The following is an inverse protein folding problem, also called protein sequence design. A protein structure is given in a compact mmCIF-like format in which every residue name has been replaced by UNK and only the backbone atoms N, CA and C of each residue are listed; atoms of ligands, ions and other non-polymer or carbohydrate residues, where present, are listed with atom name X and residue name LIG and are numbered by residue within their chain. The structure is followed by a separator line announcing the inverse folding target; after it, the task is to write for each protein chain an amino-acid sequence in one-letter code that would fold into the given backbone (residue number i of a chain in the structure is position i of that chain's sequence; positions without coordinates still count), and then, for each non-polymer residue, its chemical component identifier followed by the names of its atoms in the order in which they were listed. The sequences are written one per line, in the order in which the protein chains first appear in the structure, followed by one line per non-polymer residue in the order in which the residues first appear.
data_IF_830808548425
#
_entry.id   IF_830808548425
#
_cell.length_a   1.000
_cell.length_b   1.000
_cell.length_c   1.000
_cell.angle_alpha   90.00
_cell.angle_beta   90.00
_cell.angle_gamma   90.00
#
_symmetry.space_group_name_H-M   'P 1'
#
loop_
_entity.id
_entity.type
_entity.pdbx_description
1 polymer ?
#
# COMPACT_ATOMS: atom_id res chain seq x y z
N UNK A 1 -33.28 -67.38 -33.31
CA UNK A 1 -35.05 -67.12 -33.07
C UNK A 1 -34.56 -65.76 -32.69
N UNK A 2 -34.64 -64.26 -33.40
CA UNK A 2 -35.02 -63.55 -33.37
C UNK A 2 -35.17 -62.63 -32.07
N UNK A 3 -34.86 -60.94 -31.86
CA UNK A 3 -35.60 -60.53 -33.12
C UNK A 3 -34.81 -58.66 -32.18
N UNK A 4 -34.16 -57.65 -32.83
CA UNK A 4 -34.40 -56.33 -33.42
C UNK A 4 -35.56 -55.66 -31.91
N UNK A 5 -34.68 -54.41 -31.51
CA UNK A 5 -35.48 -53.58 -31.60
C UNK A 5 -34.36 -52.37 -31.49
N UNK A 6 -34.28 -51.77 -32.27
CA UNK A 6 -33.68 -50.16 -32.71
C UNK A 6 -34.32 -49.27 -31.79
N UNK A 7 -33.34 -48.28 -31.61
CA UNK A 7 -33.87 -46.86 -31.05
C UNK A 7 -33.09 -45.77 -31.13
N UNK A 8 -33.28 -45.05 -32.55
CA UNK A 8 -32.73 -44.07 -32.65
C UNK A 8 -32.90 -43.09 -31.91
N UNK A 9 -32.10 -42.73 -31.21
CA UNK A 9 -31.65 -40.89 -30.52
C UNK A 9 -30.92 -40.11 -31.34
N UNK A 10 -31.44 -38.56 -31.97
CA UNK A 10 -30.97 -37.84 -33.21
C UNK A 10 -29.98 -37.55 -32.38
N UNK A 11 -28.82 -37.52 -33.15
CA UNK A 11 -27.57 -36.59 -32.08
C UNK A 11 -27.72 -35.16 -32.83
N UNK A 12 -28.02 -34.44 -31.66
CA UNK A 12 -27.68 -32.89 -31.90
C UNK A 12 -26.42 -32.35 -32.45
N UNK A 13 -26.15 -31.90 -32.95
CA UNK A 13 -25.13 -31.22 -33.01
C UNK A 13 -25.43 -29.80 -32.41
N UNK A 14 -24.90 -29.87 -31.00
CA UNK A 14 -25.38 -28.38 -30.54
C UNK A 14 -22.94 -28.39 -30.43
N UNK A 15 -22.25 -27.74 -30.96
CA UNK A 15 -21.27 -27.37 -30.99
C UNK A 15 -21.25 -25.97 -30.87
N UNK A 16 -21.64 -24.90 -30.35
CA UNK A 16 -21.95 -23.78 -29.79
C UNK A 16 -21.25 -23.37 -28.36
N UNK A 17 -19.60 -22.91 -28.63
CA UNK A 17 -18.92 -23.04 -27.12
C UNK A 17 -19.20 -21.85 -26.70
N UNK A 18 -19.42 -21.66 -25.83
CA UNK A 18 -20.00 -20.57 -24.71
C UNK A 18 -18.72 -18.93 -24.78
N UNK A 19 -18.08 -19.68 -25.15
CA UNK A 19 -16.83 -18.39 -25.55
C UNK A 19 -16.37 -17.28 -26.42
N UNK A 20 -17.35 -18.03 -27.26
CA UNK A 20 -17.39 -16.77 -29.10
C UNK A 20 -18.34 -15.78 -28.55
N UNK A 21 -18.99 -16.02 -28.31
CA UNK A 21 -20.12 -14.91 -28.31
C UNK A 21 -19.70 -13.74 -26.78
N UNK A 22 -19.16 -14.15 -25.84
CA UNK A 22 -19.22 -13.17 -24.83
C UNK A 22 -17.59 -12.35 -25.01
N UNK A 23 -16.73 -12.44 -26.26
CA UNK A 23 -15.25 -12.17 -26.63
C UNK A 23 -15.89 -11.02 -27.35
N UNK A 24 -16.83 -11.28 -28.66
CA UNK A 24 -17.24 -10.26 -29.57
C UNK A 24 -18.45 -9.21 -29.26
N UNK A 25 -18.95 -9.61 -27.54
CA UNK A 25 -19.68 -8.33 -27.13
C UNK A 25 -18.71 -7.56 -26.71
N UNK A 26 -17.70 -7.94 -25.85
CA UNK A 26 -16.24 -7.00 -25.56
C UNK A 26 -16.09 -6.43 -26.49
N UNK A 27 -15.71 -6.94 -27.44
CA UNK A 27 -14.90 -5.96 -28.59
C UNK A 27 -15.91 -4.86 -29.08
N UNK A 28 -17.35 -5.57 -29.14
CA UNK A 28 -18.19 -4.93 -29.22
C UNK A 28 -18.29 -3.57 -28.40
N UNK A 29 -18.59 -3.99 -27.35
CA UNK A 29 -18.85 -2.81 -26.57
C UNK A 29 -16.84 -1.80 -26.17
N UNK A 30 -16.19 -2.34 -26.86
CA UNK A 30 -14.91 -1.58 -26.86
C UNK A 30 -15.16 -0.66 -27.92
N UNK A 31 -15.56 -0.91 -28.84
CA UNK A 31 -15.76 -0.01 -30.26
C UNK A 31 -16.89 1.01 -30.32
N UNK A 32 -17.67 0.93 -29.39
CA UNK A 32 -18.24 1.89 -28.91
C UNK A 32 -18.19 2.28 -28.20
N UNK A 33 -17.79 2.10 -26.99
CA UNK A 33 -17.08 3.42 -26.49
C UNK A 33 -16.15 4.01 -26.77
N UNK A 34 -14.86 3.98 -27.94
CA UNK A 34 -14.38 4.19 -28.85
C UNK A 34 -15.11 5.12 -29.48
N UNK A 35 -16.04 4.88 -30.11
CA UNK A 35 -16.88 5.97 -30.91
C UNK A 35 -18.00 6.93 -30.12
N UNK A 36 -18.44 6.55 -29.11
CA UNK A 36 -19.01 7.72 -28.24
C UNK A 36 -17.57 8.81 -27.89
N UNK A 37 -16.21 8.33 -27.33
CA UNK A 37 -15.35 9.37 -27.23
C UNK A 37 -15.37 10.05 -28.19
N UNK A 38 -15.30 9.88 -29.77
CA UNK A 38 -14.58 10.13 -30.81
C UNK A 38 -16.13 11.59 -31.13
N UNK A 39 -17.34 10.83 -30.40
CA UNK A 39 -18.23 11.77 -30.91
C UNK A 39 -18.96 12.83 -29.76
N UNK A 40 -17.66 13.04 -29.05
CA UNK A 40 -17.70 14.04 -27.68
C UNK A 40 -17.05 14.52 -26.89
N UNK A 41 -16.03 14.71 -27.18
CA UNK A 41 -15.13 15.30 -26.42
C UNK A 41 -15.07 16.36 -24.77
N UNK A 42 -16.79 16.70 -24.80
CA UNK A 42 -16.54 17.36 -24.11
C UNK A 42 -17.68 17.31 -23.04
N UNK A 43 -18.23 16.03 -22.85
CA UNK A 43 -19.50 15.50 -22.11
C UNK A 43 -18.99 14.96 -20.91
N UNK A 44 -18.66 15.51 -19.95
CA UNK A 44 -18.64 15.01 -18.90
C UNK A 44 -18.55 16.09 -17.59
N UNK A 45 -19.77 16.43 -17.49
CA UNK A 45 -20.80 17.13 -16.12
C UNK A 45 -20.90 15.85 -15.32
N UNK A 46 -19.47 16.35 -14.28
CA UNK A 46 -20.22 15.49 -12.98
C UNK A 46 -21.81 16.06 -12.55
N UNK A 47 -22.38 15.17 -11.71
CA UNK A 47 -23.25 16.17 -11.05
C UNK A 47 -22.94 16.76 -9.77
N UNK A 48 -23.93 18.21 -9.56
CA UNK A 48 -23.43 18.94 -8.40
C UNK A 48 -23.57 18.29 -6.90
N UNK A 49 -22.27 18.50 -6.60
CA UNK A 49 -22.12 18.17 -5.23
C UNK A 49 -22.68 19.74 -4.06
N UNK A 50 -23.34 19.01 -2.95
CA UNK A 50 -23.85 19.81 -2.40
C UNK A 50 -23.14 21.08 -1.59
N UNK A 51 -23.33 22.97 -1.82
CA UNK A 51 -22.91 23.47 -1.63
C UNK A 51 -22.56 23.50 0.00
N UNK A 52 -21.29 23.42 0.76
CA UNK A 52 -21.16 24.06 2.20
C UNK A 52 -21.02 25.43 2.29
N UNK A 53 -21.83 26.09 2.98
CA UNK A 53 -21.72 27.16 3.22
C UNK A 53 -19.91 27.91 3.73
N UNK A 54 -20.00 28.97 3.32
CA UNK A 54 -18.94 30.12 3.44
C UNK A 54 -18.46 30.12 4.89
N UNK A 55 -16.70 29.34 4.99
CA UNK A 55 -16.26 29.99 6.18
C UNK A 55 -15.18 31.57 5.54
N UNK A 56 -15.91 32.51 6.12
CA UNK A 56 -15.11 33.79 6.09
C UNK A 56 -13.15 33.37 6.18
N UNK A 57 -12.68 33.63 5.24
CA UNK A 57 -10.90 33.43 5.79
C UNK A 57 -10.77 34.88 5.71
N UNK A 58 -10.48 34.82 7.09
CA UNK A 58 -9.60 36.18 7.49
C UNK A 58 -8.15 36.61 6.53
N UNK A 59 -8.32 37.54 5.63
CA UNK A 59 -7.32 37.51 5.07
C UNK A 59 -6.04 38.85 5.51
N UNK A 60 -5.01 37.97 5.81
CA UNK A 60 -3.72 38.97 6.00
C UNK A 60 -2.64 39.27 4.74
N UNK A 61 -2.87 40.22 3.89
CA UNK A 61 -1.71 40.34 3.13
C UNK A 61 -1.60 41.72 3.51
N UNK A 62 -0.49 42.35 3.97
CA UNK A 62 0.24 43.89 3.90
C UNK A 62 0.61 44.11 2.60
N UNK A 63 -0.22 45.28 1.99
CA UNK A 63 0.54 45.76 0.71
C UNK A 63 0.41 47.29 0.86
N UNK A 64 1.99 47.59 0.20
CA UNK A 64 2.39 48.80 0.03
C UNK A 64 1.81 49.60 -1.60
N UNK A 65 1.88 50.70 -1.44
CA UNK A 65 2.14 51.66 -2.60
C UNK A 65 0.95 52.50 -3.40
N UNK A 66 0.74 53.15 -3.04
CA UNK A 66 0.69 54.47 -4.09
C UNK A 66 -0.71 54.44 -5.01
N UNK A 67 -1.50 55.94 -4.39
CA UNK A 67 -1.35 57.58 -5.29
C UNK A 67 -2.06 58.55 -4.63
N UNK A 68 -1.73 59.58 -4.57
CA UNK A 68 -1.95 60.62 -3.82
C UNK A 68 -3.52 61.03 -5.11
N UNK A 69 -4.57 61.37 -3.90
CA UNK A 69 -5.56 63.02 -4.33
C UNK A 69 -5.76 63.62 -2.96
N UNK A 70 -5.62 64.81 -3.60
CA UNK A 70 -5.48 65.94 -2.51
C UNK A 70 -6.55 66.67 -2.39
N UNK A 71 -7.48 66.34 -1.18
CA UNK A 71 -8.50 67.87 -0.57
C UNK A 71 -8.74 67.29 0.78
N UNK A 72 -9.45 68.21 1.73
CA UNK A 72 -8.34 69.83 1.71
C UNK A 72 -8.83 69.76 3.67
N UNK A 73 -7.72 70.29 3.98
CA UNK A 73 -7.60 70.09 5.43
C UNK A 73 -8.81 70.49 6.33
N UNK A 74 -9.29 69.63 7.09
CA UNK A 74 -10.13 69.99 8.58
C UNK A 74 -9.01 69.65 10.02
N UNK A 75 -9.20 71.26 10.45
CA UNK A 75 -8.42 71.16 11.82
C UNK A 75 -8.61 70.05 12.63
N UNK A 76 -7.94 69.29 13.14
CA UNK A 76 -7.49 68.46 14.25
C UNK A 76 -6.96 69.09 15.48
N UNK A 77 -8.00 69.46 16.28
CA UNK A 77 -7.58 69.54 17.69
C UNK A 77 -6.69 68.44 18.52
N UNK A 78 -5.38 68.79 18.53
CA UNK A 78 -4.36 67.96 19.30
C UNK A 78 -4.47 67.78 20.58
N UNK A 79 -5.80 66.30 21.12
CA UNK A 79 -6.03 65.92 22.36
C UNK A 79 -4.21 65.44 23.07
N UNK A 80 -3.81 66.80 23.37
CA UNK A 80 -2.19 66.24 24.31
C UNK A 80 -2.65 64.71 25.57
N UNK A 81 -2.41 63.85 24.85
CA UNK A 81 -2.34 62.28 25.33
C UNK A 81 -1.64 62.43 26.70
N UNK A 82 -1.86 62.85 27.87
CA UNK A 82 -0.36 62.95 28.99
C UNK A 82 -0.46 61.35 28.79
N UNK A 83 1.53 60.89 28.65
CA UNK A 83 1.78 59.62 28.92
C UNK A 83 1.84 59.45 30.10
N UNK A 84 0.93 58.99 30.91
CA UNK A 84 1.53 58.29 32.54
C UNK A 84 3.01 57.68 32.95
N UNK A 85 3.75 58.06 33.71
CA UNK A 85 5.14 57.90 33.39
C UNK A 85 4.78 55.90 34.60
N UNK A 86 5.00 55.44 33.57
CA UNK A 86 4.77 53.74 34.26
C UNK A 86 5.82 53.43 34.86
N UNK A 87 5.91 53.48 36.36
CA UNK A 87 6.76 52.94 37.31
C UNK A 87 7.00 51.92 37.00
N UNK A 88 8.14 51.59 36.17
CA UNK A 88 8.94 49.80 35.73
C UNK A 88 9.40 49.33 37.12
N UNK A 89 9.63 49.93 38.02
CA UNK A 89 10.03 49.47 39.16
C UNK A 89 9.09 48.58 39.85
N UNK A 90 7.58 49.08 39.84
CA UNK A 90 5.99 48.29 40.49
C UNK A 90 5.95 47.31 39.40
N UNK A 91 6.21 47.15 38.28
CA UNK A 91 5.99 46.50 37.38
C UNK A 91 6.91 44.68 37.49
N UNK A 92 8.33 45.25 37.76
CA UNK A 92 9.22 44.30 37.63
C UNK A 92 8.97 43.15 38.46
N UNK A 93 8.57 43.59 39.66
CA UNK A 93 8.03 41.71 40.57
C UNK A 93 7.11 41.12 39.97
N UNK A 94 5.81 41.85 39.46
CA UNK A 94 4.82 40.73 38.83
C UNK A 94 5.71 40.04 37.58
N UNK A 95 6.38 40.23 36.85
CA UNK A 95 7.14 40.05 35.93
C UNK A 95 8.05 38.92 35.90
N UNK A 96 8.84 39.06 36.98
CA UNK A 96 10.08 38.21 37.89
C UNK A 96 8.89 37.03 38.32
N UNK A 97 8.18 37.01 38.76
CA UNK A 97 7.36 36.26 39.41
C UNK A 97 6.77 35.28 38.39
N UNK A 98 5.89 36.18 37.24
CA UNK A 98 5.06 35.09 36.03
C UNK A 98 6.77 34.62 35.42
N UNK A 99 7.82 35.26 35.24
CA UNK A 99 9.05 34.18 34.31
C UNK A 99 9.11 33.35 35.18
N UNK A 100 8.90 33.40 36.47
CA UNK A 100 9.83 31.99 37.39
C UNK A 100 8.38 31.07 37.85
N UNK A 101 7.27 31.48 37.32
CA UNK A 101 6.31 30.51 37.42
C UNK A 101 6.19 29.75 36.17
N UNK A 102 6.45 30.29 34.62
CA UNK A 102 6.33 30.09 33.44
C UNK A 102 7.89 28.80 33.66
N UNK A 103 8.69 29.36 33.86
CA UNK A 103 10.31 28.64 34.41
C UNK A 103 9.69 27.20 35.40
N UNK A 104 9.20 27.18 36.07
CA UNK A 104 8.61 25.84 36.90
C UNK A 104 7.55 25.07 36.17
N UNK A 105 6.52 25.80 35.19
CA UNK A 105 5.93 24.99 34.53
C UNK A 105 6.77 24.09 33.64
N UNK A 106 7.64 24.48 32.37
CA UNK A 106 7.91 24.19 31.45
C UNK A 106 9.37 23.24 32.54
N UNK A 107 9.85 23.19 33.08
CA UNK A 107 10.62 22.05 33.89
C UNK A 107 10.26 21.00 34.27
N UNK A 108 8.78 21.34 34.89
CA UNK A 108 7.57 19.97 35.27
C UNK A 108 7.43 19.44 33.97
N UNK A 109 6.85 20.11 32.94
CA UNK A 109 6.51 19.79 31.83
C UNK A 109 7.87 18.53 31.01
N UNK A 110 9.29 19.03 30.81
CA UNK A 110 10.39 18.73 30.81
C UNK A 110 10.28 16.98 31.47
N UNK A 111 10.41 17.49 32.58
CA UNK A 111 10.68 16.23 33.64
C UNK A 111 9.63 15.20 33.37
N UNK A 112 8.53 15.58 33.51
CA UNK A 112 7.76 14.68 33.21
C UNK A 112 7.76 13.66 31.36
N UNK A 113 7.78 14.42 30.70
CA UNK A 113 8.42 13.90 29.42
C UNK A 113 9.67 13.20 29.05
N UNK A 114 10.83 13.56 30.13
CA UNK A 114 11.38 12.82 30.38
C UNK A 114 11.81 11.37 31.02
N UNK A 115 11.11 11.58 31.86
CA UNK A 115 10.56 10.64 32.95
C UNK A 115 9.48 9.26 32.20
N UNK A 116 8.56 9.98 31.23
CA UNK A 116 7.87 8.99 30.82
C UNK A 116 8.39 8.45 29.53
N UNK A 117 9.79 9.23 28.67
CA UNK A 117 10.63 8.51 28.23
C UNK A 117 11.55 7.46 28.44
N UNK A 118 12.05 7.75 29.45
CA UNK A 118 12.79 7.28 30.20
C UNK A 118 12.39 5.55 30.75
N UNK A 119 10.95 5.61 31.03
CA UNK A 119 9.65 4.29 31.13
C UNK A 119 9.96 3.71 29.97
N UNK A 120 9.48 4.48 29.09
CA UNK A 120 8.83 3.88 27.97
C UNK A 120 10.55 3.01 27.19
N UNK A 121 11.64 3.12 27.60
CA UNK A 121 12.89 2.38 26.75
C UNK A 121 13.27 1.54 28.43
N UNK A 122 13.37 1.53 29.14
CA UNK A 122 13.25 1.13 30.47
C UNK A 122 13.83 -0.62 30.15
N UNK A 123 12.51 -1.00 29.15
CA UNK A 123 12.41 -2.26 28.98
C UNK A 123 13.44 -2.89 27.96
N UNK A 124 14.48 -1.92 27.11
CA UNK A 124 15.38 -1.92 26.62
C UNK A 124 16.95 -2.42 27.56
N UNK A 125 17.26 -1.76 28.69
CA UNK A 125 18.40 -1.96 29.48
C UNK A 125 18.96 -3.49 29.10
N UNK A 126 17.83 -4.40 29.44
CA UNK A 126 18.92 -6.02 29.38
C UNK A 126 19.43 -6.15 28.28
N UNK A 127 18.39 -5.69 27.47
CA UNK A 127 19.00 -5.81 25.63
C UNK A 127 20.12 -5.44 25.37
N UNK A 128 20.29 -3.72 25.60
CA UNK A 128 20.92 -3.58 24.91
C UNK A 128 22.95 -3.44 25.99
N UNK A 129 22.59 -4.42 27.35
CA UNK A 129 23.81 -4.91 27.80
C UNK A 129 23.79 -6.31 27.24
N UNK A 130 22.99 -7.31 26.49
CA UNK A 130 23.17 -8.31 26.14
C UNK A 130 24.11 -8.16 24.90
N UNK A 131 23.85 -7.22 23.96
CA UNK A 131 23.90 -6.80 22.90
C UNK A 131 24.42 -5.64 22.54
N UNK A 132 25.73 -5.14 23.13
CA UNK A 132 26.47 -3.93 23.49
C UNK A 132 26.36 -2.92 21.63
N UNK A 133 26.33 -3.69 20.78
CA UNK A 133 26.93 -3.26 19.83
C UNK A 133 25.34 -2.72 19.06
N UNK A 134 24.23 -3.05 19.42
CA UNK A 134 23.10 -3.04 18.70
C UNK A 134 22.37 -1.82 18.89
N UNK A 135 21.94 -1.39 17.90
CA UNK A 135 20.79 -0.10 18.16
C UNK A 135 19.36 -0.33 17.86
N UNK A 136 19.13 -0.51 19.30
CA UNK A 136 17.40 -0.39 19.34
C UNK A 136 16.65 0.54 19.22
N UNK A 137 15.50 0.50 18.14
CA UNK A 137 14.94 1.37 17.93
C UNK A 137 14.06 1.70 18.61
N UNK A 138 13.42 2.90 19.05
CA UNK A 138 12.48 3.35 19.79
C UNK A 138 11.27 2.61 19.51
N UNK A 139 10.95 2.23 20.74
CA UNK A 139 8.61 1.09 20.56
C UNK A 139 9.00 -0.15 19.84
N UNK A 140 10.53 -0.87 19.98
CA UNK A 140 10.32 -2.00 19.03
C UNK A 140 9.61 -3.04 20.04
N UNK A 141 8.72 -3.94 19.90
CA UNK A 141 8.10 -4.47 20.86
C UNK A 141 9.30 -5.57 21.84
N UNK A 142 8.92 -5.88 23.24
CA UNK A 142 10.08 -6.53 23.42
C UNK A 142 10.30 -7.79 23.33
N UNK A 143 9.17 -8.57 22.82
CA UNK A 143 9.32 -9.71 22.09
C UNK A 143 10.55 -9.94 21.15
N UNK A 144 10.79 -9.05 20.34
CA UNK A 144 11.53 -8.97 19.30
C UNK A 144 12.84 -8.42 19.39
N UNK A 145 13.25 -7.82 20.43
CA UNK A 145 14.85 -7.51 21.14
C UNK A 145 15.34 -8.46 20.70
N UNK A 146 15.72 -9.33 21.43
CA UNK A 146 16.84 -10.71 20.92
C UNK A 146 16.93 -10.90 19.72
N UNK A 147 15.61 -10.68 18.71
CA UNK A 147 15.87 -11.55 17.19
C UNK A 147 16.51 -10.32 16.73
N UNK A 148 16.04 -8.58 16.95
CA UNK A 148 16.73 -7.32 16.32
C UNK A 148 18.29 -7.07 17.48
N UNK A 149 18.73 -7.93 18.37
CA UNK A 149 19.94 -7.50 18.72
C UNK A 149 20.59 -8.77 18.15
N UNK A 150 20.63 -9.93 17.74
CA UNK A 150 21.28 -10.84 17.15
C UNK A 150 21.80 -10.56 15.78
N UNK A 151 20.16 -9.53 15.10
CA UNK A 151 20.41 -9.14 13.72
C UNK A 151 19.96 -8.16 13.47
N UNK A 152 20.76 -6.91 13.28
CA UNK A 152 20.17 -5.75 13.10
C UNK A 152 19.26 -5.01 11.93
N UNK A 153 19.90 -5.84 10.84
CA UNK A 153 19.19 -6.13 9.70
C UNK A 153 17.78 -6.04 9.73
N UNK A 154 17.32 -7.19 11.12
CA UNK A 154 15.72 -7.70 10.78
C UNK A 154 14.70 -6.10 10.85
N UNK A 155 13.38 -6.29 9.92
CA UNK A 155 12.70 -5.36 9.79
C UNK A 155 11.53 -5.51 9.99
N UNK A 156 11.54 -6.84 9.77
CA UNK A 156 10.22 -7.64 10.18
C UNK A 156 10.29 -9.12 11.15
N UNK A 157 8.96 -10.19 11.31
CA UNK A 157 8.62 -11.13 11.51
C UNK A 157 7.25 -11.52 10.93
N UNK A 158 7.50 -13.22 10.40
CA UNK A 158 6.56 -13.47 9.78
C UNK A 158 6.46 -14.99 10.29
N UNK A 159 4.90 -15.08 10.42
CA UNK A 159 4.27 -16.37 10.49
C UNK A 159 3.51 -16.93 9.90
N UNK A 160 3.31 -17.93 9.60
CA UNK A 160 2.59 -19.12 8.70
C UNK A 160 2.36 -20.34 8.92
N UNK A 161 1.17 -20.57 9.61
CA UNK A 161 0.57 -21.05 10.52
C UNK A 161 0.60 -22.73 9.78
N UNK A 162 0.38 -22.75 8.94
CA UNK A 162 0.17 -24.15 7.70
C UNK A 162 1.57 -24.23 7.60
N UNK A 163 2.98 -23.51 7.50
CA UNK A 163 3.73 -24.30 7.25
C UNK A 163 4.65 -24.74 8.55
N UNK A 164 3.82 -24.17 9.90
CA UNK A 164 4.74 -23.92 10.87
C UNK A 164 5.70 -23.38 11.21
N UNK A 165 5.70 -22.16 10.08
CA UNK A 165 7.03 -21.02 9.90
C UNK A 165 6.71 -20.13 10.49
N UNK A 166 8.01 -20.03 11.03
CA UNK A 166 8.17 -18.67 11.99
C UNK A 166 9.66 -17.69 11.89
N UNK A 167 9.73 -16.97 11.34
CA UNK A 167 11.29 -16.62 11.34
C UNK A 167 10.97 -14.91 11.47
N UNK A 168 12.71 -14.20 11.94
CA UNK A 168 13.17 -12.93 11.05
C UNK A 168 12.84 -13.11 9.90
N UNK A 169 12.24 -11.53 9.44
CA UNK A 169 12.51 -11.16 8.18
C UNK A 169 13.74 -10.04 7.85
N UNK A 170 14.39 -10.23 7.08
CA UNK A 170 16.05 -9.20 7.21
C UNK A 170 15.41 -8.75 6.02
N UNK A 171 15.99 -7.08 5.81
CA UNK A 171 16.46 -5.94 5.32
C UNK A 171 16.93 -6.80 3.65
N UNK A 172 16.52 -6.23 2.87
CA UNK A 172 16.72 -7.07 1.33
C UNK A 172 18.57 -6.89 1.23
N UNK A 173 18.85 -8.10 1.02
CA UNK A 173 20.60 -8.65 1.23
C UNK A 173 20.53 -9.49 0.42
N UNK A 174 21.37 -10.22 -0.46
CA UNK A 174 21.60 -10.91 -1.05
C UNK A 174 21.53 -12.05 -0.53
N UNK A 175 21.08 -12.99 -1.20
CA UNK A 175 20.55 -14.61 -0.83
C UNK A 175 20.31 -14.57 0.56
N UNK A 176 19.51 -13.84 1.44
CA UNK A 176 19.22 -14.05 2.77
C UNK A 176 17.78 -14.22 3.15
N UNK A 177 16.94 -15.07 3.14
CA UNK A 177 15.64 -15.11 3.09
C UNK A 177 15.13 -15.67 5.13
N UNK A 178 14.05 -15.15 5.39
CA UNK A 178 13.12 -14.62 4.08
C UNK A 178 13.44 -12.96 4.33
N UNK A 179 13.42 -11.82 3.17
CA UNK A 179 13.53 -10.63 3.26
C UNK A 179 12.85 -10.02 2.95
N UNK A 180 12.69 -8.56 3.53
CA UNK A 180 11.89 -7.50 2.57
C UNK A 180 12.07 -6.92 1.32
N UNK A 181 11.43 -6.42 0.88
CA UNK A 181 11.37 -5.27 -0.25
C UNK A 181 11.74 -4.13 0.41
N UNK A 182 12.32 -3.25 -0.21
CA UNK A 182 13.42 -1.96 0.52
C UNK A 182 11.85 -1.00 0.23
N UNK A 183 12.09 0.05 1.23
CA UNK A 183 10.99 0.70 1.27
C UNK A 183 11.92 2.09 1.07
N UNK A 184 11.36 3.28 0.16
CA UNK A 184 11.81 4.43 -0.08
C UNK A 184 11.60 5.33 0.70
N UNK A 185 13.02 5.85 1.25
CA UNK A 185 13.18 6.51 2.47
C UNK A 185 12.22 7.90 2.74
N UNK A 186 11.51 7.92 3.43
CA UNK A 186 10.69 8.90 3.98
C UNK A 186 9.00 8.79 3.29
N UNK A 187 9.15 7.36 2.52
CA UNK A 187 7.42 7.00 1.93
C UNK A 187 7.10 6.27 2.99
N UNK A 188 5.88 6.17 2.90
CA UNK A 188 4.63 5.93 4.27
C UNK A 188 4.82 4.19 2.80
N UNK A 189 4.73 3.10 3.90
CA UNK A 189 4.73 1.54 3.46
C UNK A 189 2.98 1.42 3.48
N UNK A 190 2.51 0.81 2.56
CA UNK A 190 1.04 0.58 1.95
C UNK A 190 1.00 -0.28 2.11
N UNK A 191 2.30 -1.87 1.50
CA UNK A 191 2.14 -2.91 1.04
C UNK A 191 3.28 -3.94 2.07
N UNK A 192 3.69 -4.36 2.55
CA UNK A 192 4.63 -5.57 3.19
C UNK A 192 4.64 -6.22 2.34
N UNK A 193 6.21 -6.14 1.40
CA UNK A 193 6.14 -7.15 0.24
C UNK A 193 7.67 -8.24 0.89
N UNK A 194 7.52 -9.25 1.50
CA UNK A 194 7.69 -10.47 1.57
C UNK A 194 8.32 -11.84 0.71
N UNK A 195 9.78 -12.00 0.82
CA UNK A 195 10.17 -13.24 -0.24
C UNK A 195 10.82 -13.78 0.59
N UNK A 196 10.07 -15.51 0.05
CA UNK A 196 10.88 -17.03 0.35
C UNK A 196 11.31 -17.46 -0.26
N UNK A 197 12.42 -17.73 0.32
CA UNK A 197 13.33 -19.26 -0.55
C UNK A 197 12.54 -20.42 -0.97
N UNK A 198 11.44 -20.55 -0.53
CA UNK A 198 10.70 -21.87 -0.61
C UNK A 198 9.22 -21.56 -1.51
N UNK A 199 8.97 -22.88 -1.96
CA UNK A 199 7.72 -23.11 -2.86
C UNK A 199 6.49 -23.65 -2.04
N UNK A 200 6.60 -23.69 -0.67
CA UNK A 200 5.77 -24.90 -0.07
C UNK A 200 4.40 -23.80 0.46
N UNK A 201 4.35 -22.61 0.34
CA UNK A 201 2.88 -21.42 0.17
C UNK A 201 2.16 -21.83 -1.15
N UNK A 202 2.53 -22.34 -2.11
CA UNK A 202 1.69 -23.13 -3.32
C UNK A 202 0.73 -24.39 -2.61
N UNK A 203 1.18 -25.08 -2.21
CA UNK A 203 0.20 -25.90 -1.77
C UNK A 203 -1.11 -25.97 -1.03
N UNK A 204 -0.86 -24.88 -0.70
CA UNK A 204 -2.18 -24.44 0.31
C UNK A 204 -3.20 -23.02 -0.34
N UNK A 205 -2.44 -21.87 -1.57
CA UNK A 205 -2.93 -21.37 -2.01
C UNK A 205 -3.17 -21.00 -3.58
N UNK A 206 -2.93 -22.18 -4.02
CA UNK A 206 -3.01 -22.14 -5.67
C UNK A 206 -3.90 -22.10 -6.50
N UNK A 207 -5.16 -22.60 -5.87
CA UNK A 207 -6.42 -22.77 -5.61
C UNK A 207 -7.45 -22.74 -4.67
N UNK A 208 -8.76 -22.47 -5.28
CA UNK A 208 -9.96 -22.33 -4.34
C UNK A 208 -10.15 -23.85 -3.42
N UNK A 209 -9.80 -24.70 -3.99
CA UNK A 209 -10.12 -26.08 -3.39
C UNK A 209 -8.77 -26.04 -2.10
N UNK A 210 -7.63 -26.22 -2.52
CA UNK A 210 -6.49 -26.15 -1.95
C UNK A 210 -6.75 -24.58 -0.33
N UNK A 211 -7.35 -23.41 -0.78
CA UNK A 211 -7.40 -22.98 0.20
C UNK A 211 -8.78 -23.17 0.69
N UNK A 212 -9.90 -23.37 0.66
CA UNK A 212 -10.88 -24.11 1.26
C UNK A 212 -10.33 -25.16 2.37
N UNK A 213 -9.94 -26.17 1.97
CA UNK A 213 -9.71 -27.52 2.49
C UNK A 213 -8.22 -27.08 3.27
N UNK A 214 -7.37 -26.63 2.97
CA UNK A 214 -5.61 -27.02 3.44
C UNK A 214 -5.34 -25.92 4.41
N UNK A 215 -5.65 -24.74 3.83
CA UNK A 215 -4.96 -23.10 4.39
C UNK A 215 -5.87 -22.64 5.42
N UNK A 216 -4.70 -21.90 6.48
CA UNK A 216 -5.74 -21.55 7.53
C UNK A 216 -6.02 -20.16 7.44
N UNK A 217 -6.40 -19.13 6.13
CA UNK A 217 -6.47 -18.20 5.32
C UNK A 217 -5.75 -16.97 6.35
N UNK A 218 -4.65 -16.72 6.42
CA UNK A 218 -4.10 -16.39 7.67
C UNK A 218 -2.82 -15.96 7.43
N UNK A 219 -1.81 -14.98 7.64
CA UNK A 219 -0.37 -14.84 7.58
C UNK A 219 -0.28 -13.80 8.62
N UNK A 220 0.62 -14.02 9.53
CA UNK A 220 0.49 -12.99 10.27
C UNK A 220 2.30 -12.47 9.92
N UNK A 221 2.42 -10.86 10.42
CA UNK A 221 3.32 -10.31 9.92
C UNK A 221 3.15 -9.11 11.17
N UNK A 222 4.37 -8.67 11.41
CA UNK A 222 4.89 -7.51 12.36
C UNK A 222 5.95 -7.03 11.98
N UNK A 223 5.69 -5.91 12.20
CA UNK A 223 7.30 -4.45 11.53
C UNK A 223 8.33 -4.09 12.82
N UNK A 224 7.88 -5.16 13.77
CA UNK A 224 8.24 -5.14 14.81
C UNK A 224 7.74 -4.73 15.74
N UNK A 225 7.08 -3.28 15.35
CA UNK A 225 6.42 -2.21 16.28
C UNK A 225 5.16 -2.53 16.51
N UNK A 226 4.34 -2.89 15.56
CA UNK A 226 3.47 -3.58 15.91
C UNK A 226 3.20 -4.97 15.36
N UNK A 227 2.00 -6.33 15.97
CA UNK A 227 1.66 -7.24 15.34
C UNK A 227 0.36 -6.80 13.86
N UNK A 228 0.46 -7.48 12.94
CA UNK A 228 -0.74 -7.47 11.64
C UNK A 228 -1.07 -8.87 12.00
N UNK A 229 -2.08 -8.99 11.58
CA UNK A 229 -3.32 -10.36 11.17
C UNK A 229 -3.25 -9.89 9.30
N UNK A 230 -2.87 -10.68 8.69
CA UNK A 230 -3.53 -10.49 7.44
C UNK A 230 -4.45 -11.81 6.62
N UNK A 231 -5.73 -11.50 6.26
CA UNK A 231 -6.68 -12.68 5.39
C UNK A 231 -6.08 -12.29 4.51
N UNK A 232 -5.41 -13.66 3.79
CA UNK A 232 -5.15 -13.99 2.46
C UNK A 232 -6.56 -13.76 1.70
N UNK A 233 -6.62 -13.36 0.55
CA UNK A 233 -7.69 -12.77 -0.72
C UNK A 233 -7.34 -13.32 -1.47
N UNK A 234 -5.83 -13.62 -2.31
CA UNK A 234 -6.10 -14.16 -3.41
C UNK A 234 -4.17 -14.48 -3.77
N UNK A 235 -4.36 -15.37 -4.55
CA UNK A 235 -2.75 -15.45 -5.13
C UNK A 235 -2.88 -15.79 -6.63
N UNK A 236 -1.16 -15.45 -7.15
CA UNK A 236 -1.24 -15.71 -8.74
C UNK A 236 0.12 -15.71 -8.83
N UNK A 237 0.49 -16.52 -10.05
CA UNK A 237 1.55 -16.44 -10.64
C UNK A 237 2.72 -15.01 -11.56
N UNK A 238 3.56 -14.87 -11.50
CA UNK A 238 4.31 -13.78 -12.66
C UNK A 238 5.51 -14.11 -13.04
N UNK A 239 6.00 -13.61 -13.91
CA UNK A 239 6.98 -13.84 -14.58
C UNK A 239 8.62 -12.94 -13.64
N UNK A 240 8.78 -13.22 -13.55
CA UNK A 240 10.85 -12.47 -12.73
C UNK A 240 11.72 -12.13 -14.29
N UNK A 241 11.17 -12.42 -15.26
CA UNK A 241 12.20 -11.83 -16.55
C UNK A 241 11.29 -11.26 -17.48
N UNK A 242 11.59 -9.65 -18.04
CA UNK A 242 11.36 -9.02 -18.64
C UNK A 242 10.86 -9.73 -20.20
N UNK A 243 12.08 -10.56 -20.66
CA UNK A 243 11.73 -11.03 -21.57
C UNK A 243 10.76 -12.06 -21.75
N UNK A 244 9.95 -12.55 -20.75
CA UNK A 244 9.13 -13.77 -20.71
C UNK A 244 7.77 -13.13 -21.27
N UNK A 245 7.44 -11.82 -20.76
CA UNK A 245 6.36 -11.21 -21.73
C UNK A 245 6.95 -9.97 -22.20
N UNK A 246 7.38 -10.03 -23.36
CA UNK A 246 7.78 -8.92 -23.89
C UNK A 246 8.26 -7.56 -23.58
N UNK A 247 8.46 -7.54 -22.45
CA UNK A 247 9.99 -6.71 -21.87
C UNK A 247 9.27 -6.19 -20.76
N UNK A 248 7.77 -6.47 -20.01
CA UNK A 248 7.47 -6.43 -18.89
C UNK A 248 7.37 -7.68 -17.97
N UNK A 249 7.33 -6.43 -16.63
CA UNK A 249 7.22 -7.81 -15.08
C UNK A 249 6.13 -6.89 -14.71
N UNK A 250 4.77 -7.64 -13.79
CA UNK A 250 3.71 -6.63 -13.22
C UNK A 250 4.38 -6.30 -11.82
N UNK A 251 4.63 -5.22 -11.54
CA UNK A 251 5.32 -4.27 -9.92
C UNK A 251 4.05 -4.52 -8.92
N UNK A 252 4.45 -5.78 -8.81
CA UNK A 252 3.32 -6.29 -7.42
C UNK A 252 4.17 -5.98 -5.95
N UNK A 253 5.46 -6.14 -5.80
CA UNK A 253 6.55 -5.44 -5.49
C UNK A 253 6.59 -4.19 -4.84
N UNK A 254 5.46 -3.25 -5.01
CA UNK A 254 5.51 -1.59 -4.55
C UNK A 254 5.14 -1.58 -3.13
N UNK A 255 6.21 -0.91 -2.46
CA UNK A 255 5.86 -0.80 -0.86
C UNK A 255 5.08 0.57 -0.39
N UNK A 256 5.79 1.50 -1.78
CA UNK A 256 5.55 2.57 -0.69
C UNK A 256 4.06 3.15 -1.23
N UNK A 257 3.60 4.22 -1.14
CA UNK A 257 1.77 4.67 -1.19
C UNK A 257 2.18 5.60 -2.56
N UNK A 258 0.69 4.77 -3.33
CA UNK A 258 0.24 5.15 -4.55
C UNK A 258 -0.46 6.42 -4.78
N UNK A 259 -0.18 7.01 -5.63
CA UNK A 259 -1.24 8.48 -6.45
C UNK A 259 -2.66 7.57 -5.99
N UNK A 260 -4.02 8.27 -5.88
CA UNK A 260 -5.35 7.55 -5.77
C UNK A 260 -5.67 6.97 -7.09
N UNK A 261 -5.38 7.42 -8.72
CA UNK A 261 -5.35 7.21 -10.02
C UNK A 261 -4.62 6.09 -10.01
N UNK A 262 -3.43 6.23 -9.54
CA UNK A 262 -2.18 4.04 -9.95
C UNK A 262 -2.95 3.33 -8.26
N UNK A 263 -3.34 3.47 -7.01
CA UNK A 263 -3.54 2.89 -6.30
C UNK A 263 -4.71 2.38 -6.88
N UNK A 264 -6.05 2.56 -7.77
CA UNK A 264 -7.28 2.21 -8.48
C UNK A 264 -6.53 1.09 -9.59
N UNK A 265 -5.82 1.85 -10.09
CA UNK A 265 -5.49 1.40 -11.65
C UNK A 265 -4.10 -0.40 -10.70
N UNK A 266 -4.09 -0.37 -9.70
CA UNK A 266 -2.84 -1.40 -8.85
C UNK A 266 -4.19 -2.61 -8.49
N UNK A 267 -4.84 -2.01 -7.78
CA UNK A 267 -6.50 -2.77 -6.81
C UNK A 267 -7.03 -3.61 -8.21
N UNK A 268 -7.30 -2.87 -9.24
CA UNK A 268 -7.84 -4.01 -10.68
C UNK A 268 -7.06 -4.58 -10.61
N UNK A 269 -6.00 -4.44 -11.38
CA UNK A 269 -4.96 -5.40 -12.17
C UNK A 269 -4.18 -6.39 -10.87
N UNK A 270 -4.22 -6.13 -9.47
CA UNK A 270 -3.79 -7.21 -8.40
C UNK A 270 -5.03 -8.26 -8.27
N UNK A 271 -6.07 -7.69 -8.31
CA UNK A 271 -7.67 -8.41 -8.47
C UNK A 271 -7.58 -9.60 -9.63
N UNK A 272 -7.27 -9.07 -10.52
CA UNK A 272 -7.72 -9.50 -11.91
C UNK A 272 -6.73 -10.94 -11.95
N UNK A 273 -5.62 -10.53 -11.21
CA UNK A 273 -4.34 -11.91 -11.50
C UNK A 273 -4.57 -12.72 -10.75
N UNK A 274 -5.75 -12.56 -9.64
CA UNK A 274 -6.21 -13.87 -8.67
C UNK A 274 -6.76 -14.86 -9.16
N UNK A 275 -6.44 -15.64 -8.66
CA UNK A 275 -6.63 -17.21 -9.34
C UNK A 275 -7.77 -18.09 -8.38
N UNK A 276 -8.36 -17.07 -7.72
CA UNK A 276 -9.98 -17.73 -7.08
C UNK A 276 -10.44 -16.09 -6.16
N UNK A 277 -11.34 -16.34 -6.23
CA UNK A 277 -12.27 -15.16 -5.47
C UNK A 277 -12.66 -15.22 -4.16
N UNK A 278 -12.51 -14.46 -3.29
CA UNK A 278 -12.91 -14.72 -1.93
C UNK A 278 -13.87 -13.49 -1.52
N UNK A 279 -14.20 -12.65 -2.03
CA UNK A 279 -15.68 -12.00 -2.49
C UNK A 279 -14.50 -10.71 -1.89
N UNK A 280 -13.53 -10.57 -1.15
CA UNK A 280 -13.29 -9.25 -0.25
C UNK A 280 -12.85 -8.33 -1.37
N UNK A 281 -12.83 -6.84 -1.69
CA UNK A 281 -12.86 -5.82 -2.48
C UNK A 281 -11.77 -4.92 -1.52
N UNK A 282 -10.10 -4.99 -1.83
CA UNK A 282 -9.16 -4.55 -1.53
C UNK A 282 -9.55 -2.70 -2.00
N UNK A 283 -9.38 -1.96 -0.79
CA UNK A 283 -9.59 -0.18 -1.09
C UNK A 283 -8.06 0.58 -0.98
N UNK A 284 -8.12 1.55 -1.40
CA UNK A 284 -6.68 2.67 -1.08
C UNK A 284 -6.43 2.61 0.12
N UNK A 285 -7.19 2.49 1.21
CA UNK A 285 -7.16 2.32 2.73
C UNK A 285 -6.62 1.04 3.41
N UNK A 286 -6.71 0.29 2.08
CA UNK A 286 -5.94 -1.41 3.06
C UNK A 286 -4.58 -1.53 3.08
N UNK A 287 -4.19 -1.64 4.23
CA UNK A 287 -2.69 -2.67 4.44
C UNK A 287 -2.63 -3.77 3.76
N UNK A 288 -1.40 -3.68 2.98
CA UNK A 288 -1.45 -5.38 2.31
C UNK A 288 -0.13 -5.77 2.71
N UNK A 289 -0.28 -7.33 2.63
CA UNK A 289 0.63 -8.28 2.64
C UNK A 289 0.89 -8.91 1.36
N UNK A 290 2.13 -9.17 1.01
CA UNK A 290 2.58 -9.67 -0.03
C UNK A 290 3.96 -10.52 -0.08
N UNK A 291 3.31 -12.08 0.05
CA UNK A 291 4.76 -12.70 0.25
C UNK A 291 5.07 -13.87 -1.44
N UNK A 292 6.29 -13.67 -1.18
CA UNK A 292 6.32 -14.08 -3.29
C UNK A 292 6.98 -15.28 -2.88
N UNK A 293 6.70 -16.38 -3.25
CA UNK A 293 8.15 -17.43 -3.47
C UNK A 293 8.57 -17.84 -4.39
N UNK A 294 9.49 -18.79 -4.67
CA UNK A 294 9.89 -19.82 -5.86
C UNK A 294 8.11 -21.05 -6.09
N UNK A 295 8.34 -21.18 -7.41
CA UNK A 295 7.38 -22.33 -8.06
C UNK A 295 8.04 -22.86 -8.85
N UNK A 296 7.55 -24.31 -8.84
CA UNK A 296 7.54 -24.90 -9.97
C UNK A 296 6.30 -24.89 -11.10
N UNK A 297 5.65 -23.73 -11.17
CA UNK A 297 4.97 -24.22 -12.01
C UNK A 297 5.52 -23.74 -13.48
N UNK A 298 6.36 -23.12 -13.52
CA UNK A 298 6.90 -22.62 -14.63
C UNK A 298 8.30 -21.91 -14.35
N UNK A 299 10.02 -22.13 -14.85
CA UNK A 299 11.32 -21.60 -14.55
C UNK A 299 11.03 -19.74 -14.83
N UNK A 300 11.56 -19.51 -14.40
CA UNK A 300 11.61 -17.94 -14.07
C UNK A 300 10.44 -17.55 -14.00
N UNK A 301 9.65 -17.93 -12.78
CA UNK A 301 8.44 -17.33 -12.15
C UNK A 301 8.42 -17.38 -10.89
N UNK A 302 7.20 -16.52 -10.18
CA UNK A 302 7.16 -16.52 -8.61
C UNK A 302 5.69 -16.49 -8.35
N UNK A 303 5.47 -17.60 -7.39
CA UNK A 303 3.89 -17.59 -6.81
C UNK A 303 4.07 -16.50 -5.60
N UNK A 304 2.42 -15.85 -5.86
CA UNK A 304 2.43 -14.72 -5.04
C UNK A 304 1.35 -15.04 -4.34
N UNK A 305 1.41 -14.76 -3.01
CA UNK A 305 -0.04 -14.50 -1.93
C UNK A 305 0.00 -12.94 -1.53
N UNK A 306 -0.98 -12.50 -1.76
CA UNK A 306 -1.75 -11.11 -1.01
C UNK A 306 -2.74 -11.47 0.10
N UNK A 307 -2.42 -10.82 0.98
CA UNK A 307 -3.12 -10.70 2.73
C UNK A 307 -3.39 -8.84 2.51
N UNK A 308 -4.87 -9.05 3.34
CA UNK A 308 -5.11 -7.85 3.60
C UNK A 308 -5.23 -7.76 4.80
N UNK A 309 -4.98 -6.89 5.46
CA UNK A 309 -4.70 -6.95 7.34
C UNK A 309 -6.42 -6.56 7.32
N UNK A 310 -6.67 -7.20 8.55
CA UNK A 310 -8.21 -7.21 8.96
C UNK A 310 -8.09 -7.77 10.42
N UNK A 311 -9.25 -7.23 11.60
CA UNK A 311 -9.26 -7.51 12.76
C UNK A 311 -9.84 -8.43 13.15
N UNK A 312 -10.93 -9.27 11.87
CA UNK A 312 -11.22 -10.42 12.44
C UNK A 312 -10.88 -11.70 12.18
N UNK A 313 -11.01 -12.66 12.76
CA UNK A 313 -9.94 -13.62 12.50
C UNK A 313 -11.24 -14.84 11.85
N UNK A 314 -11.84 -14.42 10.76
CA UNK A 314 -13.01 -15.39 10.52
C UNK A 314 -12.45 -15.56 9.14
N UNK A 315 -12.06 -16.73 8.57
CA UNK A 315 -11.39 -17.71 7.66
C UNK A 315 -12.63 -17.24 6.33
N UNK A 316 -12.00 -16.92 5.84
CA UNK A 316 -13.02 -16.30 4.19
C UNK A 316 -12.85 -17.73 3.48
N UNK A 317 -13.92 -18.04 2.50
CA UNK A 317 -14.65 -19.15 1.22
C UNK A 317 -14.11 -18.42 0.49
N UNK A 318 -13.22 -18.98 -0.76
CA UNK A 318 -12.76 -18.82 -2.00
C UNK A 318 -13.47 -19.66 -2.66
N UNK A 319 -13.85 -18.58 -3.85
CA UNK A 319 -14.97 -19.34 -4.98
C UNK A 319 -14.01 -19.64 -6.09
N UNK A 320 -13.79 -20.98 -7.18
CA UNK A 320 -12.93 -21.11 -8.35
C UNK A 320 -13.32 -19.87 -9.04
N UNK A 321 -11.97 -19.46 -9.91
CA UNK A 321 -11.85 -18.11 -10.89
C UNK A 321 -11.19 -18.73 -12.24
N UNK A 322 -11.85 -18.35 -13.22
CA UNK A 322 -10.77 -18.92 -14.54
C UNK A 322 -9.51 -17.87 -14.45
N UNK A 323 -8.11 -18.68 -13.94
CA UNK A 323 -6.99 -18.04 -14.09
C UNK A 323 -6.57 -17.21 -15.37
N UNK A 324 -6.09 -16.18 -15.61
CA UNK A 324 -5.80 -15.44 -16.33
C UNK A 324 -4.14 -15.79 -16.63
N UNK A 325 -3.70 -16.02 -17.56
CA UNK A 325 -2.40 -16.02 -17.97
C UNK A 325 -2.12 -15.05 -18.98
N UNK A 326 -1.21 -14.34 -18.23
CA UNK A 326 -0.60 -12.82 -18.62
C UNK A 326 0.79 -12.88 -19.23
N UNK A 327 1.24 -13.71 -18.98
CA UNK A 327 3.22 -13.82 -20.01
C UNK A 327 2.98 -14.42 -20.97
N UNK A 328 3.70 -13.45 -22.08
CA UNK A 328 3.63 -13.52 -23.84
C UNK A 328 4.07 -14.96 -24.04
N UNK A 329 5.36 -15.61 -23.30
CA UNK A 329 6.10 -16.56 -23.13
C UNK A 329 4.76 -17.74 -23.31
N UNK A 330 4.11 -18.08 -22.45
CA UNK A 330 2.96 -19.36 -22.20
C UNK A 330 2.17 -19.42 -23.44
N UNK A 331 2.20 -18.02 -24.42
CA UNK A 331 1.30 -18.05 -25.59
C UNK A 331 2.17 -18.41 -26.93
N UNK A 332 3.60 -17.87 -26.63
CA UNK A 332 4.12 -18.44 -27.79
C UNK A 332 4.93 -19.29 -28.11
N UNK A 333 5.08 -20.44 -26.88
CA UNK A 333 5.16 -21.96 -26.70
C UNK A 333 3.91 -22.68 -27.39
N UNK A 334 2.54 -21.90 -27.74
CA UNK A 334 1.42 -22.62 -28.20
C UNK A 334 1.30 -22.27 -29.75
N UNK A 335 1.94 -21.36 -29.71
CA UNK A 335 2.27 -20.82 -31.19
C UNK A 335 0.82 -20.08 -31.62
N UNK A 336 0.12 -19.44 -30.15
CA UNK A 336 -0.96 -18.43 -29.99
C UNK A 336 -0.96 -17.17 -29.93
N UNK A 337 -1.68 -16.49 -30.41
CA UNK A 337 -2.04 -14.82 -29.70
C UNK A 337 -1.95 -14.62 -28.53
N UNK A 338 -1.62 -13.88 -27.68
CA UNK A 338 -1.85 -13.58 -26.27
C UNK A 338 -3.18 -12.43 -26.54
N UNK A 339 -4.08 -12.90 -25.93
CA UNK A 339 -5.17 -11.73 -25.97
C UNK A 339 -4.88 -10.41 -25.01
N UNK A 340 -4.00 -10.68 -23.72
CA UNK A 340 -3.60 -10.41 -22.64
C UNK A 340 -2.34 -9.17 -23.10
N UNK A 341 -1.78 -8.87 -24.02
CA UNK A 341 -0.30 -8.41 -24.42
C UNK A 341 -0.27 -7.30 -23.83
N UNK A 342 -1.80 -6.40 -24.08
CA UNK A 342 -1.72 -5.10 -23.75
C UNK A 342 -2.66 -4.95 -22.43
N UNK A 343 -2.74 -5.54 -21.93
CA UNK A 343 -3.70 -5.87 -20.54
C UNK A 343 -2.68 -5.50 -19.17
N UNK A 344 -1.99 -6.22 -19.67
CA UNK A 344 -0.55 -6.34 -18.33
C UNK A 344 0.46 -4.73 -17.75
N UNK A 345 0.15 -4.48 -19.12
CA UNK A 345 1.31 -3.12 -18.99
C UNK A 345 0.96 -1.75 -17.73
N UNK A 346 1.21 -1.92 -16.50
CA UNK A 346 0.63 -0.89 -15.57
C UNK A 346 1.79 -0.23 -14.88
N UNK A 347 2.52 0.75 -14.94
CA UNK A 347 3.35 1.39 -14.22
C UNK A 347 3.22 2.21 -12.84
N UNK A 348 3.98 2.19 -12.24
CA UNK A 348 3.38 2.78 -10.41
C UNK A 348 3.49 4.00 -10.44
N UNK A 349 2.51 4.99 -10.30
CA UNK A 349 2.88 6.69 -9.93
C UNK A 349 2.68 6.29 -8.34
N UNK A 350 3.55 6.88 -7.65
CA UNK A 350 4.06 6.95 -6.03
C UNK A 350 4.25 8.26 -6.00
N UNK A 351 3.89 8.44 -4.54
CA UNK A 351 3.53 9.84 -3.45
C UNK A 351 4.68 9.33 -2.48
N UNK A 352 5.80 10.43 -2.36
CA UNK A 352 6.47 10.48 -1.38
C UNK A 352 6.49 11.41 -0.40
N UNK A 353 6.33 11.36 0.82
CA UNK A 353 6.15 11.90 1.79
C UNK A 353 7.87 12.65 2.36
N UNK A 354 8.09 14.32 2.54
CA UNK A 354 9.51 14.57 2.41
C UNK A 354 9.58 14.34 4.73
N UNK A 355 10.83 14.66 4.83
CA UNK A 355 10.74 14.77 6.62
C UNK A 355 9.60 16.38 6.88
N UNK A 356 9.41 17.35 5.73
CA UNK A 356 8.86 18.78 6.31
C UNK A 356 7.34 18.58 5.65
N UNK A 357 6.80 17.39 5.50
CA UNK A 357 5.24 17.08 5.50
C UNK A 357 5.32 17.48 4.18
N UNK A 358 5.84 17.74 3.51
CA UNK A 358 5.67 18.23 1.45
C UNK A 358 6.05 16.49 0.69
N UNK A 359 4.45 16.30 0.01
CA UNK A 359 4.74 15.49 -1.17
C UNK A 359 5.22 15.90 -1.98
N UNK A 360 5.69 14.39 -3.14
CA UNK A 360 5.67 14.45 -4.63
C UNK A 360 5.74 13.25 -4.69
N UNK A 361 5.44 13.08 -6.03
CA UNK A 361 4.23 12.47 -6.81
C UNK A 361 5.88 11.76 -7.77
N UNK A 362 6.47 10.76 -8.06
CA UNK A 362 7.00 10.41 -9.68
C UNK A 362 5.99 8.94 -10.19
N UNK A 363 6.80 8.28 -11.03
CA UNK A 363 6.45 7.40 -11.87
C UNK A 363 7.66 6.45 -11.83
N UNK A 364 7.54 5.38 -10.97
CA UNK A 364 8.57 4.11 -11.02
C UNK A 364 9.14 4.02 -13.02
N UNK A 365 10.13 4.44 -13.23
CA UNK A 365 10.22 3.73 -14.93
C UNK A 365 10.39 2.73 -14.96
N UNK A 366 10.35 1.86 -15.69
CA UNK A 366 10.39 0.39 -16.64
C UNK A 366 12.08 0.02 -16.08
N UNK A 367 12.89 0.70 -16.03
CA UNK A 367 14.13 0.15 -16.20
C UNK A 367 14.15 -0.06 -14.31
N UNK A 368 13.70 0.29 -13.38
CA UNK A 368 13.91 -0.25 -12.07
C UNK A 368 13.75 -1.40 -11.61
N UNK A 369 12.59 -1.44 -12.89
CA UNK A 369 11.65 -3.57 -12.34
C UNK A 369 12.66 -3.89 -13.48
N UNK A 370 13.22 -3.60 -14.36
CA UNK A 370 14.18 -4.32 -15.42
C UNK A 370 15.50 -4.97 -14.86
N UNK A 371 15.76 -4.15 -13.63
CA UNK A 371 17.35 -4.77 -13.02
C UNK A 371 17.88 -5.63 -11.69
N UNK A 372 16.02 -5.61 -11.17
CA UNK A 372 15.64 -6.28 -9.92
C UNK A 372 15.19 -7.44 -10.70
#
# INVERSE_FOLDING_TARGET
MNEKDKNNLPLGDDNSSPDTESIDEILKSFQREKEIRKANPDSISMPDAPVRSERQLIDFTADTDEKAEEKPAKKQTRIKKERKKINIKKLAKPIIIAVAVTAVIAGAIFAVKFAVTQSRVAYLKPYQQKYPDAQFPQGILEKYCDTFGENEGTVGYIKINELSFESAVIEKKKDIYPMAEEVATGAQQNNFVVYLDNNKLEEYYKDADSYNEKASGFIQYSDLFCDYNFKVIGAFYTNTKADDDAGYIFPYNVTEALTEKSSAAFIDRLQTRFMYDTGVTITRGDRLLTVSCPTDYRKDFRFVVVGVMRDDNEKLTAKSKQMIRYAQVIYDEQGKQNPYRFASKWYPEIVITKDDGTTRTYQQSIKHYKQK
#
